data_IF_664490284053
#
_entry.id   IF_664490284053
#
_cell.length_a   1.000
_cell.length_b   1.000
_cell.length_c   1.000
_cell.angle_alpha   90.00
_cell.angle_beta   90.00
_cell.angle_gamma   90.00
#
_symmetry.space_group_name_H-M   'P 1'
#
loop_
_entity.id
_entity.type
_entity.pdbx_description
1 polymer ?
#
# COMPACT_ATOMS: atom_id res chain seq x y z
N UNK A 1 1.56 19.14 8.50
CA UNK A 1 1.95 18.30 7.62
C UNK A 1 0.94 17.38 7.63
N UNK A 2 0.67 17.27 6.05
CA UNK A 2 -0.43 16.52 5.46
C UNK A 2 -0.29 15.20 6.00
N UNK A 3 -0.49 14.26 6.63
CA UNK A 3 -0.82 13.07 6.64
C UNK A 3 -1.53 12.77 4.90
N UNK A 4 -0.42 12.06 4.35
CA UNK A 4 -0.92 11.39 2.89
C UNK A 4 -1.73 10.44 3.41
N UNK A 5 -2.55 10.01 3.86
CA UNK A 5 -3.58 8.84 5.13
C UNK A 5 -3.58 7.85 3.45
N UNK A 6 -2.46 6.66 4.15
CA UNK A 6 -2.00 5.46 3.04
C UNK A 6 -3.34 5.04 2.63
N UNK A 7 -3.51 4.86 1.70
CA UNK A 7 -5.26 4.53 0.97
C UNK A 7 -5.63 2.92 1.72
N UNK A 8 -4.52 2.16 1.31
CA UNK A 8 -4.52 0.59 2.17
C UNK A 8 -4.17 0.29 3.74
N UNK A 9 -4.35 1.90 4.37
CA UNK A 9 -4.42 2.19 6.10
C UNK A 9 -5.77 1.61 6.06
N UNK A 10 -6.93 1.71 5.01
CA UNK A 10 -9.05 2.29 5.24
C UNK A 10 -8.63 0.54 5.02
N UNK A 11 -7.64 -0.31 4.82
CA UNK A 11 -8.20 -2.07 4.73
C UNK A 11 -7.95 -2.92 5.92
N UNK A 12 -6.67 -2.08 7.10
CA UNK A 12 -6.62 -2.02 8.50
C UNK A 12 -7.24 -2.10 9.38
N UNK A 13 -7.97 -0.71 8.96
CA UNK A 13 -9.01 0.21 10.21
C UNK A 13 -10.26 0.12 9.95
N UNK A 14 -11.05 -0.25 10.30
CA UNK A 14 -12.19 0.24 10.36
C UNK A 14 -12.72 1.38 10.97
N UNK A 15 -13.03 2.56 9.92
CA UNK A 15 -12.61 3.74 10.28
C UNK A 15 -12.53 4.41 12.03
N UNK A 16 -11.39 4.57 12.53
CA UNK A 16 -11.67 5.29 13.59
C UNK A 16 -12.53 6.38 13.66
N UNK A 17 -12.78 6.68 12.56
CA UNK A 17 -13.81 8.33 12.29
C UNK A 17 -15.23 7.88 12.02
N UNK A 18 -15.86 7.09 11.91
CA UNK A 18 -16.91 6.47 12.47
C UNK A 18 -17.70 6.52 14.03
N UNK A 19 -18.50 8.12 14.17
CA UNK A 19 -18.78 8.09 15.79
C UNK A 19 -19.56 6.64 16.20
N UNK A 20 -19.95 5.59 15.23
CA UNK A 20 -20.81 4.11 15.03
C UNK A 20 -19.32 3.24 15.83
N UNK A 21 -18.28 3.25 15.83
CA UNK A 21 -17.25 2.52 16.00
C UNK A 21 -16.18 3.09 17.89
N UNK A 22 -16.58 4.52 17.52
CA UNK A 22 -16.11 4.86 18.83
C UNK A 22 -17.77 4.77 20.36
N UNK A 23 -18.45 4.81 19.37
CA UNK A 23 -19.81 4.57 20.89
C UNK A 23 -20.01 2.94 20.96
N UNK A 24 -19.67 2.55 19.77
CA UNK A 24 -19.75 0.93 20.10
C UNK A 24 -18.42 0.32 21.01
N UNK A 25 -17.74 0.88 20.68
CA UNK A 25 -16.56 0.68 21.70
C UNK A 25 -16.22 0.93 23.13
N UNK A 26 -17.56 2.53 23.23
CA UNK A 26 -17.49 2.91 24.76
C UNK A 26 -18.83 1.99 25.69
N UNK A 27 -19.59 1.69 24.54
CA UNK A 27 -20.69 0.85 24.82
C UNK A 27 -20.09 -0.56 25.79
N UNK A 28 -19.15 -0.65 24.69
CA UNK A 28 -18.19 -2.20 25.19
C UNK A 28 -17.93 -2.42 26.69
N UNK A 29 -17.53 -1.23 27.35
CA UNK A 29 -17.03 -1.59 28.71
C UNK A 29 -18.89 -1.44 29.77
N UNK A 30 -19.59 -1.00 29.06
CA UNK A 30 -20.71 -1.31 29.36
C UNK A 30 -21.65 -2.53 28.97
N UNK A 31 -20.91 -3.37 30.07
CA UNK A 31 -21.66 -4.79 29.81
C UNK A 31 -22.60 -4.99 29.98
N UNK A 32 -23.62 -5.35 29.15
CA UNK A 32 -24.46 -6.79 29.40
C UNK A 32 -24.82 -7.98 28.00
N UNK A 33 -24.97 -7.55 27.36
CA UNK A 33 -25.09 -8.10 25.95
C UNK A 33 -24.15 -8.80 25.24
N UNK A 34 -23.40 -9.49 25.67
CA UNK A 34 -22.81 -10.47 24.77
C UNK A 34 -23.60 -11.63 24.38
N UNK A 35 -23.51 -11.44 22.88
CA UNK A 35 -24.81 -12.38 21.80
C UNK A 35 -23.45 -13.26 22.24
N UNK A 36 -24.18 -14.92 22.51
CA UNK A 36 -23.32 -15.82 22.72
C UNK A 36 -22.73 -16.41 21.34
N UNK A 37 -21.36 -16.22 21.16
CA UNK A 37 -20.77 -16.97 20.50
C UNK A 37 -20.30 -18.40 20.47
N UNK A 38 -20.85 -18.87 19.35
CA UNK A 38 -20.31 -20.85 19.41
C UNK A 38 -19.06 -20.91 20.42
N UNK A 39 -18.46 -20.19 20.09
CA UNK A 39 -16.80 -20.85 20.36
C UNK A 39 -16.72 -19.65 21.52
N UNK A 40 -15.54 -20.35 22.50
CA UNK A 40 -14.70 -19.56 23.87
C UNK A 40 -14.15 -18.45 22.57
N UNK A 41 -13.59 -17.37 23.12
CA UNK A 41 -12.72 -16.24 22.64
C UNK A 41 -11.46 -16.91 22.12
N UNK A 42 -10.87 -17.63 23.20
CA UNK A 42 -9.33 -18.52 22.90
C UNK A 42 -9.39 -18.77 21.36
N UNK A 43 -10.22 -20.02 20.98
CA UNK A 43 -10.40 -20.28 19.87
C UNK A 43 -10.63 -19.68 18.66
N UNK A 44 -11.63 -18.53 18.51
CA UNK A 44 -11.65 -17.03 17.96
C UNK A 44 -10.22 -16.66 17.41
N UNK A 45 -9.54 -16.65 18.65
CA UNK A 45 -8.13 -16.12 18.47
C UNK A 45 -7.32 -16.62 17.56
N UNK A 46 -7.38 -17.93 17.77
CA UNK A 46 -6.41 -19.11 17.14
C UNK A 46 -6.92 -19.13 15.32
N UNK A 47 -8.21 -19.03 15.62
CA UNK A 47 -8.38 -19.01 13.96
C UNK A 47 -8.43 -17.51 13.29
N UNK A 48 -8.13 -16.58 13.93
CA UNK A 48 -7.79 -15.23 13.49
C UNK A 48 -5.99 -14.97 13.19
N UNK A 49 -5.62 -15.78 14.04
CA UNK A 49 -4.31 -16.17 13.98
C UNK A 49 -3.63 -17.32 12.46
N UNK A 50 -4.59 -17.69 12.01
CA UNK A 50 -4.15 -18.82 10.71
C UNK A 50 -5.10 -18.25 9.55
N UNK A 51 -5.89 -17.47 9.62
CA UNK A 51 -6.56 -16.77 8.63
C UNK A 51 -5.86 -15.63 7.70
N UNK A 52 -6.46 -14.99 7.17
CA UNK A 52 -6.20 -13.94 6.40
C UNK A 52 -6.48 -12.60 7.10
N UNK A 53 -5.51 -11.74 6.77
CA UNK A 53 -5.59 -10.30 7.81
C UNK A 53 -6.91 -9.63 7.22
N UNK A 54 -6.99 -10.26 6.04
CA UNK A 54 -8.64 -9.30 5.91
C UNK A 54 -9.50 -10.28 6.37
N UNK A 55 -9.97 -11.02 6.66
CA UNK A 55 -10.93 -11.89 7.22
C UNK A 55 -10.58 -11.71 8.53
N UNK A 56 -9.50 -11.19 9.31
CA UNK A 56 -9.83 -11.27 10.75
C UNK A 56 -10.64 -9.35 10.48
N UNK A 57 -10.00 -8.82 9.85
CA UNK A 57 -10.43 -7.29 10.10
C UNK A 57 -12.26 -7.39 9.98
N UNK A 58 -12.50 -8.64 8.72
CA UNK A 58 -13.92 -8.49 8.47
C UNK A 58 -15.06 -8.60 9.83
N UNK A 59 -14.13 -9.91 10.83
CA UNK A 59 -14.90 -10.90 11.60
C UNK A 59 -14.77 -9.72 12.78
N UNK A 60 -13.86 -8.87 12.66
CA UNK A 60 -14.02 -7.93 14.11
C UNK A 60 -14.98 -6.78 13.48
N UNK A 61 -15.83 -6.61 12.49
CA UNK A 61 -16.80 -5.82 11.87
C UNK A 61 -18.32 -6.38 12.23
N UNK A 62 -18.41 -7.69 12.06
CA UNK A 62 -19.51 -7.99 12.64
C UNK A 62 -20.11 -8.37 14.12
N UNK A 63 -19.46 -8.04 14.65
CA UNK A 63 -19.62 -8.20 16.14
C UNK A 63 -18.91 -7.84 17.06
N UNK A 64 -19.69 -6.97 18.49
CA UNK A 64 -18.74 -6.50 19.46
C UNK A 64 -18.10 -7.65 20.09
N UNK A 65 -18.60 -8.81 20.33
CA UNK A 65 -17.70 -9.59 21.23
C UNK A 65 -16.14 -10.33 19.87
N UNK A 66 -16.22 -10.13 19.16
CA UNK A 66 -15.35 -10.54 17.99
C UNK A 66 -14.45 -9.27 17.69
N UNK A 67 -14.83 -8.00 17.66
CA UNK A 67 -14.43 -6.62 17.83
C UNK A 67 -12.97 -7.06 18.44
N UNK A 68 -12.55 -7.39 19.60
CA UNK A 68 -11.53 -7.33 20.24
C UNK A 68 -10.28 -7.80 19.11
N UNK A 69 -10.55 -8.89 17.99
CA UNK A 69 -9.75 -9.59 17.58
C UNK A 69 -8.84 -8.73 16.61
N UNK A 70 -9.47 -7.67 15.99
CA UNK A 70 -8.68 -7.12 15.23
C UNK A 70 -7.93 -5.73 16.11
N UNK A 71 -7.70 -6.16 17.11
CA UNK A 71 -7.07 -5.77 18.61
C UNK A 71 -6.10 -6.30 19.03
N UNK A 72 -6.15 -7.68 19.21
CA UNK A 72 -5.32 -8.28 19.82
C UNK A 72 -4.17 -8.28 19.84
N UNK A 73 -3.31 -7.99 20.14
CA UNK A 73 -2.21 -7.90 20.13
C UNK A 73 -1.07 -9.30 19.86
N UNK A 74 -1.59 -10.45 19.87
CA UNK A 74 -1.25 -11.69 19.22
C UNK A 74 -1.12 -11.86 17.53
N UNK A 75 -2.38 -11.09 17.25
CA UNK A 75 -2.50 -11.44 15.85
C UNK A 75 -1.77 -10.35 15.29
N UNK A 76 -1.60 -9.22 15.67
CA UNK A 76 -0.53 -7.82 15.09
C UNK A 76 0.29 -8.80 15.11
N UNK A 77 1.51 -9.27 16.13
CA UNK A 77 2.66 -9.97 16.47
C UNK A 77 2.91 -10.95 15.44
N UNK A 78 1.84 -11.87 15.10
CA UNK A 78 1.96 -12.73 14.23
C UNK A 78 2.35 -12.03 12.75
N UNK A 79 1.51 -10.87 12.88
CA UNK A 79 1.45 -10.75 10.89
C UNK A 79 2.66 -9.46 10.85
N UNK A 80 2.99 -9.21 12.17
CA UNK A 80 4.43 -8.23 11.82
C UNK A 80 5.60 -9.47 11.77
N UNK A 81 5.52 -10.75 12.55
CA UNK A 81 6.71 -11.81 12.09
C UNK A 81 6.14 -12.24 10.45
N UNK A 82 5.21 -12.20 10.27
CA UNK A 82 4.85 -12.30 8.69
C UNK A 82 5.27 -11.26 7.47
N UNK A 83 5.09 -10.12 7.82
CA UNK A 83 5.21 -9.00 6.81
C UNK A 83 6.77 -8.80 6.67
N UNK A 84 7.78 -8.75 7.73
CA UNK A 84 8.86 -8.66 7.55
C UNK A 84 10.10 -9.70 8.10
N UNK A 85 9.36 -10.81 7.36
CA UNK A 85 10.53 -12.19 7.36
C UNK A 85 11.82 -11.82 6.39
N UNK A 86 11.00 -11.34 5.12
CA UNK A 86 12.09 -10.59 3.95
C UNK A 86 13.33 -10.48 4.54
N UNK A 87 14.39 -10.72 3.64
CA UNK A 87 15.47 -10.45 3.76
C UNK A 87 15.99 -8.87 3.47
N UNK A 88 16.79 -8.36 4.76
CA UNK A 88 16.86 -6.95 4.65
C UNK A 88 15.96 -6.65 5.93
N UNK A 89 15.43 -6.79 6.84
CA UNK A 89 14.61 -6.44 7.28
C UNK A 89 15.46 -6.81 8.89
N UNK A 90 15.50 -5.95 9.71
CA UNK A 90 15.92 -6.15 11.01
C UNK A 90 14.72 -7.14 11.97
N UNK A 91 15.30 -7.69 13.03
CA UNK A 91 13.98 -9.00 13.71
C UNK A 91 13.51 -7.90 14.25
N UNK A 92 12.17 -8.47 14.37
CA UNK A 92 11.08 -7.29 14.72
C UNK A 92 11.21 -6.95 16.18
N UNK A 93 11.37 -8.37 17.20
CA UNK A 93 11.76 -7.92 18.35
C UNK A 93 13.01 -6.90 18.85
N UNK A 94 13.80 -6.78 18.08
CA UNK A 94 14.99 -5.69 18.37
C UNK A 94 14.21 -3.97 18.25
N UNK A 95 12.75 -3.92 17.05
CA UNK A 95 12.81 -2.92 16.14
C UNK A 95 11.30 -2.10 17.34
N UNK A 96 10.60 -3.16 18.00
CA UNK A 96 9.53 -3.01 18.98
C UNK A 96 9.40 -1.75 19.87
N UNK A 97 10.83 -1.49 20.14
CA UNK A 97 10.91 -0.46 21.43
C UNK A 97 10.81 0.87 20.36
N UNK A 98 11.27 0.96 19.30
CA UNK A 98 10.84 1.97 18.50
C UNK A 98 9.35 2.51 18.26
N UNK A 99 8.44 1.36 18.38
CA UNK A 99 7.37 1.18 18.03
C UNK A 99 6.34 1.60 19.22
N UNK A 100 7.03 2.21 20.70
CA UNK A 100 6.29 2.00 22.23
C UNK A 100 5.67 0.82 22.05
N UNK A 101 6.42 -0.87 21.68
CA UNK A 101 6.21 -1.69 22.37
C UNK A 101 4.42 -2.36 21.81
N UNK A 102 4.03 -1.63 20.65
CA UNK A 102 2.84 -1.81 20.05
C UNK A 102 3.06 -2.49 18.62
N UNK A 103 2.51 -3.78 18.34
CA UNK A 103 3.01 -4.74 17.23
C UNK A 103 1.89 -3.60 16.22
N UNK A 104 0.57 -3.04 16.73
CA UNK A 104 -0.13 -2.48 15.58
C UNK A 104 0.72 -1.50 14.74
N UNK A 105 1.06 -0.39 15.80
CA UNK A 105 1.82 0.47 15.69
C UNK A 105 3.14 0.36 14.63
N UNK A 106 3.62 -0.82 14.93
CA UNK A 106 4.51 -1.60 14.47
C UNK A 106 4.24 -1.94 12.95
N UNK A 107 3.54 -2.75 12.51
CA UNK A 107 2.79 -3.04 11.50
C UNK A 107 2.76 -2.17 10.60
N UNK A 108 1.59 -0.66 10.82
CA UNK A 108 1.13 0.43 10.23
C UNK A 108 2.56 1.75 9.55
N UNK A 109 3.59 1.64 10.76
CA UNK A 109 4.51 2.54 10.26
C UNK A 109 5.52 2.06 9.94
N UNK A 110 6.05 0.91 10.09
CA UNK A 110 6.91 0.13 9.50
C UNK A 110 7.24 0.20 8.27
N UNK A 111 8.19 0.89 7.29
CA UNK A 111 7.75 0.61 5.82
C UNK A 111 8.02 -1.31 5.33
N UNK A 112 7.21 -1.52 4.67
CA UNK A 112 7.41 -2.85 4.03
C UNK A 112 7.24 -2.74 2.09
N UNK A 113 7.51 -3.43 1.89
CA UNK A 113 7.38 -3.86 0.43
C UNK A 113 6.10 -4.71 0.43
N UNK A 114 5.20 -4.47 -0.96
CA UNK A 114 3.62 -5.40 -0.79
C UNK A 114 3.97 -6.30 -1.83
N UNK A 115 3.55 -7.67 -2.45
CA UNK A 115 3.45 -8.09 -3.56
C UNK A 115 2.10 -7.73 -4.12
N UNK A 116 0.84 -7.63 -3.53
CA UNK A 116 -0.69 -7.63 -4.23
C UNK A 116 -0.62 -6.54 -4.69
N UNK A 117 0.51 -5.86 -5.19
CA UNK A 117 -0.12 -4.40 -5.45
C UNK A 117 1.22 -3.98 -6.71
N UNK A 118 0.46 -2.62 -7.24
CA UNK A 118 1.47 -2.21 -7.78
C UNK A 118 1.85 -0.61 -7.64
N UNK A 119 3.16 -0.79 -7.68
CA UNK A 119 3.69 0.80 -7.25
C UNK A 119 3.63 1.98 -7.94
N UNK A 120 3.62 3.04 -7.97
CA UNK A 120 3.02 3.96 -9.00
C UNK A 120 3.69 5.27 -8.62
N UNK A 121 5.01 5.86 -9.84
CA UNK A 121 5.00 7.20 -9.56
C UNK A 121 4.43 7.89 -10.99
N UNK A 122 4.26 9.07 -10.84
CA UNK A 122 3.44 9.95 -11.55
C UNK A 122 4.71 10.83 -11.68
N UNK A 123 5.01 11.31 -13.25
CA UNK A 123 5.65 12.33 -13.37
C UNK A 123 5.06 13.47 -14.53
N UNK A 124 4.97 14.34 -14.19
CA UNK A 124 4.53 15.81 -14.90
C UNK A 124 5.55 16.71 -15.85
N UNK A 125 5.74 16.83 -17.46
CA UNK A 125 7.05 17.43 -17.62
C UNK A 125 6.02 18.50 -18.02
N UNK A 126 6.84 19.26 -18.61
CA UNK A 126 6.27 20.44 -19.57
C UNK A 126 7.08 20.48 -20.38
N UNK A 127 6.68 19.78 -21.78
CA UNK A 127 7.28 20.04 -23.49
C UNK A 127 7.24 21.22 -24.04
N UNK A 128 8.40 22.15 -23.61
CA UNK A 128 8.17 23.19 -24.57
C UNK A 128 8.06 22.96 -25.92
N UNK A 129 7.08 23.60 -26.46
CA UNK A 129 6.70 23.89 -27.97
C UNK A 129 8.31 24.32 -28.81
N UNK A 130 8.26 24.13 -30.16
CA UNK A 130 8.87 24.90 -30.91
C UNK A 130 8.32 26.41 -31.18
N UNK A 131 9.20 27.49 -31.39
CA UNK A 131 9.15 28.82 -30.84
C UNK A 131 9.04 28.94 -32.56
N UNK A 132 7.82 28.57 -33.42
CA UNK A 132 7.38 29.31 -34.99
C UNK A 132 6.97 30.58 -35.19
N UNK A 133 7.37 31.44 -33.53
CA UNK A 133 7.66 32.82 -33.99
C UNK A 133 8.96 33.57 -33.68
N UNK A 134 10.01 32.30 -33.90
CA UNK A 134 10.98 33.21 -33.48
C UNK A 134 11.71 34.59 -34.45
N UNK A 135 11.66 35.33 -33.66
CA UNK A 135 11.98 36.65 -34.82
C UNK A 135 10.75 37.57 -34.78
N UNK A 136 9.61 37.60 -34.29
CA UNK A 136 8.93 38.36 -34.58
C UNK A 136 8.47 38.65 -32.96
N UNK A 137 8.68 40.25 -32.59
CA UNK A 137 8.78 40.84 -31.40
C UNK A 137 8.26 41.67 -31.55
N UNK A 138 7.01 42.10 -30.05
CA UNK A 138 6.72 43.35 -29.97
C UNK A 138 7.54 44.17 -28.60
N UNK A 139 7.80 44.87 -28.33
CA UNK A 139 8.59 45.25 -26.91
C UNK A 139 9.42 44.39 -26.42
N UNK A 140 10.55 43.78 -27.38
CA UNK A 140 10.91 42.82 -26.78
C UNK A 140 10.92 41.90 -26.00
N UNK A 141 9.42 41.68 -26.13
CA UNK A 141 8.72 40.06 -26.11
C UNK A 141 8.61 39.32 -27.22
N UNK A 142 8.75 38.14 -27.35
CA UNK A 142 8.30 37.34 -28.40
C UNK A 142 7.03 37.02 -28.24
N UNK A 143 6.46 37.35 -29.44
CA UNK A 143 4.63 37.61 -30.02
C UNK A 143 4.07 36.39 -30.05
N UNK A 144 4.68 35.38 -29.56
CA UNK A 144 4.25 33.94 -29.39
C UNK A 144 5.16 33.18 -28.12
N UNK A 145 4.43 32.81 -26.94
CA UNK A 145 4.68 32.40 -26.11
C UNK A 145 4.84 31.02 -25.88
N UNK A 146 5.73 30.97 -25.58
CA UNK A 146 5.93 29.00 -25.65
C UNK A 146 4.96 28.60 -25.21
N UNK A 147 4.31 27.92 -26.48
CA UNK A 147 2.80 26.76 -26.39
C UNK A 147 3.68 25.02 -26.11
N UNK A 148 3.82 25.10 -24.35
CA UNK A 148 4.22 24.17 -23.82
C UNK A 148 2.81 23.11 -23.73
N UNK A 149 3.16 21.88 -24.05
CA UNK A 149 2.12 20.58 -23.74
C UNK A 149 2.46 20.01 -22.15
N UNK A 150 1.56 19.63 -21.45
CA UNK A 150 2.21 19.36 -20.04
C UNK A 150 1.66 17.55 -20.69
N UNK A 151 2.78 17.13 -20.11
CA UNK A 151 3.29 15.55 -20.17
C UNK A 151 3.05 14.55 -19.68
N UNK A 152 2.18 14.16 -18.49
CA UNK A 152 2.35 13.11 -17.67
C UNK A 152 2.74 11.40 -18.04
N UNK A 153 3.62 11.17 -17.49
CA UNK A 153 4.00 9.50 -17.58
C UNK A 153 4.12 8.87 -16.39
N UNK A 154 3.72 7.67 -16.29
CA UNK A 154 3.71 6.78 -15.01
C UNK A 154 4.82 5.72 -15.20
N UNK A 155 5.45 5.80 -14.33
CA UNK A 155 6.64 4.70 -13.55
C UNK A 155 6.03 3.62 -12.41
N UNK A 156 5.97 2.29 -13.36
CA UNK A 156 5.02 1.35 -12.71
C UNK A 156 5.96 0.10 -12.15
N UNK A 157 5.93 -0.38 -10.76
CA UNK A 157 6.68 -1.16 -10.72
C UNK A 157 6.08 -2.57 -9.73
N UNK A 158 5.98 -3.68 -10.00
CA UNK A 158 5.71 -4.57 -9.35
C UNK A 158 6.59 -5.39 -8.94
N UNK A 159 6.34 -5.66 -7.81
CA UNK A 159 7.69 -6.41 -6.85
C UNK A 159 6.73 -8.07 -6.21
N UNK A 160 7.60 -9.06 -6.72
CA UNK A 160 7.48 -10.39 -6.21
C UNK A 160 8.26 -10.56 -4.81
N UNK A 161 7.76 -11.99 -4.63
CA UNK A 161 8.42 -12.58 -3.48
C UNK A 161 9.81 -13.21 -3.56
N UNK A 162 9.50 -13.81 -4.94
CA UNK A 162 10.98 -14.34 -5.61
C UNK A 162 11.83 -13.45 -5.92
N UNK A 163 12.05 -12.15 -5.36
CA UNK A 163 12.71 -11.34 -5.85
C UNK A 163 13.17 -10.51 -7.02
N UNK A 164 11.98 -10.64 -7.96
CA UNK A 164 12.09 -10.13 -9.38
C UNK A 164 11.18 -9.27 -9.01
N UNK A 165 11.59 -7.86 -10.02
CA UNK A 165 10.46 -6.70 -10.24
C UNK A 165 10.20 -6.67 -11.56
N UNK A 166 8.84 -6.14 -12.25
CA UNK A 166 8.81 -5.81 -13.18
C UNK A 166 8.79 -4.25 -13.19
N UNK A 167 9.46 -3.83 -14.11
CA UNK A 167 9.23 -2.18 -14.59
C UNK A 167 8.65 -1.80 -15.56
N UNK A 168 7.84 -0.98 -15.96
CA UNK A 168 7.42 -0.64 -16.53
C UNK A 168 6.93 1.47 -16.85
N UNK A 169 7.32 1.89 -18.25
CA UNK A 169 7.37 3.47 -18.22
C UNK A 169 6.15 3.53 -19.45
N UNK A 170 4.87 3.98 -18.86
CA UNK A 170 3.74 4.14 -19.69
C UNK A 170 3.62 5.78 -19.46
N UNK A 171 2.58 6.36 -20.71
CA UNK A 171 1.95 7.62 -20.98
C UNK A 171 0.23 6.94 -20.72
N UNK A 172 -0.10 5.82 -20.66
CA UNK A 172 -1.44 5.25 -20.69
C UNK A 172 -1.80 5.52 -19.06
N UNK A 173 -2.76 5.56 -19.06
CA UNK A 173 -3.65 5.51 -17.53
C UNK A 173 -3.12 4.50 -16.31
N UNK A 174 -2.71 4.49 -15.35
CA UNK A 174 -2.69 3.49 -14.91
C UNK A 174 -3.83 2.69 -14.44
N UNK A 175 -5.13 3.38 -14.34
CA UNK A 175 -6.28 1.92 -14.79
C UNK A 175 -6.30 0.94 -15.63
N UNK A 176 -6.10 1.67 -17.00
CA UNK A 176 -5.88 0.66 -17.69
C UNK A 176 -4.46 -0.65 -18.22
N UNK A 177 -3.49 -0.51 -17.58
CA UNK A 177 -2.20 -1.01 -17.45
C UNK A 177 -2.48 -2.00 -16.04
N UNK A 178 -3.09 -1.53 -14.96
CA UNK A 178 -2.88 -1.77 -13.99
C UNK A 178 -3.39 -3.70 -14.03
N UNK A 179 -4.79 -4.01 -14.81
CA UNK A 179 -4.78 -5.55 -15.04
C UNK A 179 -3.79 -6.45 -15.59
N UNK A 180 -3.55 -6.00 -16.38
CA UNK A 180 -2.17 -6.15 -17.43
C UNK A 180 -1.20 -6.25 -16.38
N UNK A 181 -0.23 -5.40 -15.70
CA UNK A 181 0.38 -6.01 -14.89
C UNK A 181 0.31 -6.79 -13.77
N UNK A 182 -1.29 -6.62 -13.26
CA UNK A 182 -1.51 -7.68 -12.12
C UNK A 182 -1.06 -9.20 -12.65
N UNK A 183 -1.52 -9.55 -13.67
CA UNK A 183 -1.25 -10.55 -14.24
C UNK A 183 -0.23 -11.05 -15.13
N UNK A 184 0.54 -9.75 -15.19
CA UNK A 184 2.08 -10.71 -15.46
C UNK A 184 2.94 -11.41 -14.72
N UNK A 185 3.60 -12.34 -14.55
CA UNK A 185 4.10 -13.25 -13.72
C UNK A 185 5.65 -13.77 -14.44
N UNK A 186 6.89 -13.52 -13.52
CA UNK A 186 8.13 -13.90 -14.07
C UNK A 186 8.63 -15.13 -14.90
N UNK A 187 7.59 -16.26 -14.37
CA UNK A 187 7.78 -17.55 -15.33
C UNK A 187 6.96 -17.90 -16.60
N UNK A 188 6.14 -16.08 -17.25
CA UNK A 188 5.46 -16.16 -18.41
C UNK A 188 5.57 -15.02 -18.97
N UNK A 189 7.12 -14.46 -19.43
CA UNK A 189 7.40 -13.21 -19.83
C UNK A 189 6.71 -13.43 -21.18
N UNK A 190 6.19 -14.36 -21.96
CA UNK A 190 5.51 -13.96 -23.42
C UNK A 190 4.62 -12.88 -23.39
N UNK A 191 4.35 -12.86 -21.64
CA UNK A 191 2.70 -12.32 -21.36
C UNK A 191 3.01 -10.75 -21.83
N UNK A 192 4.21 -10.05 -21.67
CA UNK A 192 4.43 -8.89 -21.11
C UNK A 192 3.65 -7.99 -22.98
N UNK A 193 4.31 -8.58 -23.75
CA UNK A 193 3.80 -8.22 -24.99
C UNK A 193 2.57 -8.62 -25.99
N UNK A 194 1.67 -9.01 -25.25
CA UNK A 194 0.66 -10.12 -25.30
C UNK A 194 -0.44 -9.15 -24.58
N UNK A 195 -0.04 -8.19 -23.48
CA UNK A 195 -0.63 -7.62 -22.56
C UNK A 195 -0.96 -6.08 -22.77
N UNK A 196 0.19 -5.73 -24.13
CA UNK A 196 0.43 -4.05 -24.40
C UNK A 196 1.16 -3.42 -23.11
N UNK A 197 2.06 -4.30 -22.33
CA UNK A 197 3.27 -3.64 -21.71
C UNK A 197 4.39 -3.49 -22.79
N UNK A 198 4.08 -2.82 -23.60
CA UNK A 198 5.18 -2.61 -24.42
C UNK A 198 6.40 -1.50 -23.32
N UNK A 199 7.82 -2.22 -23.56
CA UNK A 199 8.90 -1.50 -22.99
C UNK A 199 8.46 -1.38 -21.06
N UNK A 200 8.08 -3.12 -21.12
CA UNK A 200 8.11 -3.44 -19.20
C UNK A 200 9.34 -4.27 -19.64
N UNK A 201 10.41 -4.14 -18.42
CA UNK A 201 11.49 -4.71 -18.31
C UNK A 201 11.50 -5.59 -16.94
N UNK A 202 11.83 -6.89 -17.07
CA UNK A 202 12.14 -7.38 -15.58
C UNK A 202 13.41 -7.15 -15.04
N UNK A 203 13.58 -7.06 -13.88
CA UNK A 203 14.89 -6.86 -13.01
C UNK A 203 14.75 -7.59 -11.68
N UNK A 204 15.87 -7.66 -11.07
CA UNK A 204 15.58 -8.34 -9.64
C UNK A 204 16.19 -7.02 -8.66
N UNK A 205 15.55 -7.14 -6.97
CA UNK A 205 15.50 -6.21 -6.20
C UNK A 205 16.25 -6.64 -4.91
N UNK A 206 16.78 -5.76 -4.31
CA UNK A 206 17.45 -6.48 -2.81
C UNK A 206 16.40 -5.59 -1.91
N UNK A 207 15.76 -5.47 -0.65
CA UNK A 207 14.99 -4.80 -0.08
C UNK A 207 16.39 -5.00 0.98
N UNK A 208 16.70 -3.75 1.70
CA UNK A 208 17.15 -3.16 2.84
C UNK A 208 17.02 -2.37 3.66
N UNK A 209 16.45 -2.56 4.36
CA UNK A 209 16.07 -1.65 5.96
C UNK A 209 17.04 -0.15 5.99
N UNK A 210 16.98 1.08 5.25
CA UNK A 210 17.41 2.24 5.32
C UNK A 210 16.46 3.12 6.39
N UNK A 211 16.96 3.22 8.00
CA UNK A 211 16.71 4.13 8.61
C UNK A 211 16.91 6.11 8.02
N UNK A 212 15.91 6.30 7.92
CA UNK A 212 16.20 7.83 6.52
C UNK A 212 16.03 8.57 8.26
N UNK A 213 16.93 8.57 9.00
CA UNK A 213 17.05 9.87 10.33
C UNK A 213 15.99 11.20 9.57
N UNK A 214 15.40 11.80 10.27
CA UNK A 214 14.77 12.80 9.98
C UNK A 214 14.88 13.53 10.82
#
# INVERSE_FOLDING_TARGET
MSWIARPWLALYHPSYRNLLAQRLAERAADGDDAAATPLPFELWLHIAELSDFTAVCRLATICRVLWPLGRHPSVWERRCREAFCLAGHAPCDRVIRDYAWSWQRMFLLRPRLRFDGVYMSAHTKLLAGLNEGRGMKEKDVDFYARCGKWVTYYRLWRFYDDGTVLALTTSQSPLEVRPAMAAAHPSKPQTLRQRGLKGGCWGTYLATEVRIER
#
